data_IF_965132154437
#
_entry.id   IF_965132154437
#
_cell.length_a   1.000
_cell.length_b   1.000
_cell.length_c   1.000
_cell.angle_alpha   90.00
_cell.angle_beta   90.00
_cell.angle_gamma   90.00
#
_symmetry.space_group_name_H-M   'P 1'
#
loop_
_entity.id
_entity.type
_entity.pdbx_description
1 polymer ?
#
# COMPACT_ATOMS: atom_id res chain seq x y z
N UNK A 1 -40.75 -18.73 -64.39
CA UNK A 1 -42.15 -19.50 -63.88
C UNK A 1 -41.23 -20.54 -62.28
N UNK A 2 -42.27 -19.91 -61.44
CA UNK A 2 -41.89 -20.24 -60.06
C UNK A 2 -41.76 -19.34 -59.22
N UNK A 3 -42.42 -18.50 -58.75
CA UNK A 3 -42.49 -17.55 -57.35
C UNK A 3 -42.61 -18.26 -56.09
N UNK A 4 -41.37 -18.14 -55.10
CA UNK A 4 -41.76 -18.88 -53.83
C UNK A 4 -41.18 -17.41 -53.14
N UNK A 5 -42.06 -16.66 -52.88
CA UNK A 5 -41.93 -15.46 -51.15
C UNK A 5 -42.35 -16.74 -49.87
N UNK A 6 -40.88 -16.55 -49.51
CA UNK A 6 -40.98 -17.05 -48.01
C UNK A 6 -40.50 -16.02 -47.39
N UNK A 7 -41.46 -15.52 -46.38
CA UNK A 7 -41.07 -14.73 -45.20
C UNK A 7 -40.32 -15.21 -44.55
N UNK A 8 -39.16 -14.00 -44.51
CA UNK A 8 -38.23 -14.10 -43.36
C UNK A 8 -38.89 -13.33 -41.60
N UNK A 9 -39.31 -14.23 -40.89
CA UNK A 9 -39.57 -13.68 -39.54
C UNK A 9 -38.42 -13.10 -39.39
N UNK A 10 -37.97 -11.91 -38.90
CA UNK A 10 -36.80 -10.99 -38.06
C UNK A 10 -36.51 -11.82 -36.70
N UNK A 11 -35.49 -11.89 -36.63
CA UNK A 11 -34.92 -12.35 -35.27
C UNK A 11 -34.23 -11.48 -34.44
N UNK A 12 -34.73 -10.11 -34.28
CA UNK A 12 -34.13 -9.16 -33.53
C UNK A 12 -35.36 -8.62 -32.38
N UNK A 13 -35.58 -9.26 -31.47
CA UNK A 13 -35.96 -8.72 -30.15
C UNK A 13 -35.76 -9.44 -29.36
N UNK A 14 -34.19 -9.58 -28.68
CA UNK A 14 -34.19 -9.87 -27.20
C UNK A 14 -32.89 -9.11 -26.98
N UNK A 15 -32.57 -7.74 -27.27
CA UNK A 15 -32.00 -7.29 -26.38
C UNK A 15 -31.88 -7.90 -24.97
N UNK A 16 -30.47 -7.55 -24.09
CA UNK A 16 -30.77 -7.62 -22.64
C UNK A 16 -31.50 -7.03 -22.19
N UNK A 17 -32.00 -8.02 -21.35
CA UNK A 17 -33.29 -6.58 -20.36
C UNK A 17 -32.15 -6.02 -19.38
N UNK A 18 -32.06 -4.92 -19.72
CA UNK A 18 -31.57 -3.89 -18.52
C UNK A 18 -32.41 -4.08 -17.33
N UNK A 19 -32.11 -5.13 -16.56
CA UNK A 19 -32.44 -5.29 -15.42
C UNK A 19 -32.47 -4.08 -14.32
N UNK A 20 -33.22 -3.56 -14.17
CA UNK A 20 -33.52 -2.75 -12.66
C UNK A 20 -32.53 -2.43 -12.05
N UNK A 21 -31.36 -1.74 -12.34
CA UNK A 21 -30.53 -1.97 -10.89
C UNK A 21 -31.24 -0.93 -10.06
N UNK A 22 -31.45 -1.70 -9.35
CA UNK A 22 -31.68 -1.08 -7.40
C UNK A 22 -30.84 -0.19 -6.94
N UNK A 23 -30.86 1.00 -7.08
CA UNK A 23 -30.24 1.84 -6.31
C UNK A 23 -30.09 1.98 -4.82
N UNK A 24 -28.61 2.21 -4.58
CA UNK A 24 -29.07 1.97 -3.42
C UNK A 24 -28.07 2.95 -2.16
N UNK A 25 -28.01 3.27 -1.51
CA UNK A 25 -27.50 3.94 -0.54
C UNK A 25 -26.35 2.84 0.25
N UNK A 26 -25.18 2.99 0.10
CA UNK A 26 -24.00 2.58 0.70
C UNK A 26 -23.23 3.33 1.15
N UNK A 27 -22.42 3.19 2.70
CA UNK A 27 -21.82 3.54 3.59
C UNK A 27 -20.94 2.84 3.35
N UNK A 28 -19.33 3.44 3.14
CA UNK A 28 -17.85 3.15 2.90
C UNK A 28 -17.32 4.07 4.30
N UNK A 29 -16.83 3.25 5.20
CA UNK A 29 -15.65 4.39 5.99
C UNK A 29 -14.62 3.77 6.21
N UNK A 30 -13.19 4.97 5.33
CA UNK A 30 -11.92 5.03 5.81
C UNK A 30 -11.98 5.27 3.79
N UNK A 31 -11.26 6.30 3.67
CA UNK A 31 -10.74 6.83 2.28
C UNK A 31 -9.36 6.36 1.94
N UNK A 32 -8.72 5.10 2.31
CA UNK A 32 -7.68 4.84 2.03
C UNK A 32 -7.82 3.63 0.92
N UNK A 33 -6.69 3.17 0.19
CA UNK A 33 -6.91 2.21 -1.07
C UNK A 33 -7.89 1.42 -1.27
N UNK A 34 -8.45 0.51 0.36
CA UNK A 34 -9.35 -0.45 -0.07
C UNK A 34 -10.75 0.32 -0.34
N UNK A 35 -11.04 1.97 0.60
CA UNK A 35 -12.53 2.38 0.28
C UNK A 35 -12.10 2.92 -0.63
N UNK A 36 -11.38 3.81 -1.00
CA UNK A 36 -11.26 4.42 -2.38
C UNK A 36 -11.85 3.52 -3.74
N UNK A 37 -11.18 2.17 -4.01
CA UNK A 37 -11.39 1.31 -4.83
C UNK A 37 -12.68 0.96 -4.57
N UNK A 38 -13.22 0.87 -3.17
CA UNK A 38 -14.60 0.00 -3.22
C UNK A 38 -15.53 1.35 -3.41
N UNK A 39 -15.46 2.56 -2.76
CA UNK A 39 -16.56 3.65 -3.24
C UNK A 39 -16.38 3.99 -5.30
N UNK A 40 -15.50 4.11 -5.89
CA UNK A 40 -15.63 3.83 -7.36
C UNK A 40 -16.44 3.12 -7.61
N UNK A 41 -15.96 1.64 -7.59
CA UNK A 41 -16.88 0.32 -8.13
C UNK A 41 -18.30 0.58 -7.66
N UNK A 42 -18.69 0.73 -6.15
CA UNK A 42 -20.18 0.78 -6.18
C UNK A 42 -20.82 2.02 -6.45
N UNK A 43 -20.56 3.09 -6.82
CA UNK A 43 -20.69 4.12 -7.83
C UNK A 43 -21.14 3.60 -9.25
N UNK A 44 -19.80 3.59 -9.97
CA UNK A 44 -19.78 2.66 -11.00
C UNK A 44 -21.25 1.63 -11.55
N UNK A 45 -21.77 0.86 -10.06
CA UNK A 45 -22.51 -0.19 -10.18
C UNK A 45 -24.11 0.89 -10.28
N UNK A 46 -24.07 1.97 -10.04
CA UNK A 46 -25.02 2.85 -10.18
C UNK A 46 -25.94 3.28 -8.35
N UNK A 47 -25.09 2.79 -7.31
CA UNK A 47 -25.46 3.16 -6.11
C UNK A 47 -24.82 4.56 -5.80
N UNK A 48 -25.65 4.88 -4.51
CA UNK A 48 -25.55 6.43 -4.26
C UNK A 48 -24.02 6.16 -3.05
N UNK A 49 -22.83 6.33 -3.32
CA UNK A 49 -21.87 6.18 -2.00
C UNK A 49 -21.65 6.93 -0.81
N UNK A 50 -21.45 7.33 0.11
CA UNK A 50 -21.53 8.03 1.31
C UNK A 50 -19.83 7.74 1.69
N UNK A 51 -19.02 8.24 1.15
CA UNK A 51 -17.51 7.89 1.91
C UNK A 51 -17.16 9.28 2.74
N UNK A 52 -16.75 7.91 4.29
CA UNK A 52 -16.70 8.60 5.18
C UNK A 52 -14.52 8.72 5.63
N UNK A 53 -14.09 10.29 5.34
CA UNK A 53 -12.87 9.89 6.09
C UNK A 53 -12.57 10.96 7.20
N UNK A 54 -11.34 10.36 8.12
CA UNK A 54 -11.12 11.05 9.34
C UNK A 54 -10.49 12.45 9.00
N UNK A 55 -9.54 12.22 7.69
CA UNK A 55 -9.04 13.78 7.62
C UNK A 55 -9.87 14.55 7.05
N UNK A 56 -9.48 15.85 6.88
CA UNK A 56 -8.60 17.15 7.70
C UNK A 56 -8.86 16.80 8.80
N UNK A 57 -9.85 16.97 9.48
CA UNK A 57 -10.45 16.67 10.98
C UNK A 57 -8.99 16.20 11.99
N UNK A 58 -9.26 14.67 11.63
CA UNK A 58 -7.90 13.67 12.16
C UNK A 58 -6.86 13.10 11.57
N UNK A 59 -5.63 13.17 11.85
CA UNK A 59 -4.74 12.69 11.39
C UNK A 59 -3.53 11.24 12.32
N UNK A 60 -3.60 10.54 12.02
CA UNK A 60 -2.67 9.13 12.96
C UNK A 60 -0.93 9.77 12.38
N UNK A 61 -0.14 9.40 13.25
CA UNK A 61 1.07 9.78 13.37
C UNK A 61 1.53 9.15 12.05
N UNK A 62 1.38 8.25 11.33
CA UNK A 62 2.03 7.85 10.13
C UNK A 62 0.77 8.94 8.71
N UNK A 63 0.76 9.38 8.79
CA UNK A 63 -0.53 10.64 7.89
C UNK A 63 0.22 11.77 7.82
N UNK A 64 0.53 12.28 7.15
CA UNK A 64 1.50 13.57 6.89
C UNK A 64 0.78 14.74 5.59
N UNK A 65 -0.23 14.02 4.88
CA UNK A 65 -1.33 14.81 4.12
C UNK A 65 -3.14 14.48 4.35
N UNK A 66 -3.92 15.46 3.89
CA UNK A 66 -4.89 15.52 3.29
C UNK A 66 -6.04 14.93 2.95
N UNK A 67 -5.23 14.48 1.70
CA UNK A 67 -5.64 13.42 0.43
C UNK A 67 -6.14 11.85 0.94
N UNK A 68 -7.16 12.14 0.20
CA UNK A 68 -7.35 10.29 -0.05
C UNK A 68 -6.16 9.34 -0.37
N UNK A 69 -6.63 7.96 -0.11
CA UNK A 69 -5.30 7.30 -1.25
C UNK A 69 -3.68 7.37 -0.39
N UNK A 70 -4.01 7.61 0.33
CA UNK A 70 -2.20 8.40 1.26
C UNK A 70 -1.51 6.99 1.52
N UNK A 71 -0.04 6.72 0.72
CA UNK A 71 -0.01 5.79 0.77
C UNK A 71 1.77 6.12 1.80
N UNK A 72 1.38 5.84 3.12
CA UNK A 72 1.70 6.01 4.13
C UNK A 72 3.12 5.35 4.35
N UNK A 73 3.53 4.24 4.04
CA UNK A 73 5.14 3.59 4.29
C UNK A 73 5.64 3.16 3.37
N UNK A 74 5.42 3.29 1.67
CA UNK A 74 6.22 3.11 0.16
C UNK A 74 5.87 3.77 -0.33
N UNK A 75 6.19 4.46 -1.40
CA UNK A 75 5.52 4.78 -2.90
C UNK A 75 5.10 3.41 -3.76
N UNK A 76 5.73 2.11 -3.34
CA UNK A 76 5.53 1.64 -4.37
C UNK A 76 4.15 0.21 -4.17
N UNK A 77 3.95 0.14 -5.10
CA UNK A 77 3.00 -1.50 -5.41
C UNK A 77 3.58 -2.16 -5.62
N UNK A 78 5.09 -2.59 -5.82
CA UNK A 78 5.84 -3.75 -5.57
C UNK A 78 6.34 -3.82 -7.45
N UNK A 79 6.33 -5.20 -7.56
CA UNK A 79 6.96 -5.70 -9.03
C UNK A 79 5.83 -5.61 -9.65
N UNK A 80 6.08 -5.21 -11.14
CA UNK A 80 4.96 -5.58 -12.17
C UNK A 80 5.17 -6.67 -13.14
N UNK A 81 5.76 -7.40 -13.03
CA UNK A 81 6.25 -8.88 -13.74
C UNK A 81 5.14 -9.85 -13.39
N UNK A 82 4.62 -10.48 -14.12
CA UNK A 82 3.59 -10.92 -14.39
C UNK A 82 3.99 -12.45 -13.84
N UNK A 83 5.08 -12.68 -14.16
CA UNK A 83 5.51 -14.03 -13.47
C UNK A 83 5.81 -14.21 -12.02
N UNK A 84 5.46 -13.20 -11.26
CA UNK A 84 4.78 -13.25 -9.57
C UNK A 84 3.63 -12.91 -9.05
N UNK A 85 3.43 -13.48 -7.97
CA UNK A 85 2.20 -13.53 -7.50
C UNK A 85 1.81 -11.89 -7.84
N UNK A 86 2.26 -10.97 -7.04
CA UNK A 86 2.03 -9.42 -7.06
C UNK A 86 1.90 -8.74 -8.22
N UNK A 87 2.84 -9.25 -9.25
CA UNK A 87 2.39 -8.55 -10.84
C UNK A 87 1.36 -9.35 -11.30
N UNK A 88 0.77 -10.85 -11.22
CA UNK A 88 -0.14 -11.58 -11.90
C UNK A 88 -1.46 -10.76 -11.25
N UNK A 89 -1.56 -10.56 -9.59
CA UNK A 89 -3.00 -9.78 -8.69
C UNK A 89 -3.35 -8.63 -9.36
N UNK A 90 -1.92 -7.62 -9.84
CA UNK A 90 -2.47 -6.54 -10.67
C UNK A 90 -2.68 -6.78 -12.41
N UNK A 91 -2.64 -7.49 -12.77
CA UNK A 91 -2.74 -7.81 -13.87
C UNK A 91 -4.19 -8.11 -13.60
N UNK A 92 -4.79 -9.18 -12.96
CA UNK A 92 -6.18 -9.31 -12.78
C UNK A 92 -7.02 -8.03 -12.18
N UNK A 93 -6.64 -7.05 -11.43
CA UNK A 93 -6.90 -6.02 -11.27
C UNK A 93 -7.37 -5.21 -12.06
N UNK A 94 -6.01 -5.30 -13.40
CA UNK A 94 -6.13 -4.31 -14.36
C UNK A 94 -7.78 -4.32 -15.29
N UNK A 95 -7.75 -5.98 -15.27
CA UNK A 95 -8.57 -6.57 -15.82
C UNK A 95 -9.94 -6.75 -15.83
N UNK A 96 -10.23 -6.35 -13.98
CA UNK A 96 -11.44 -6.14 -13.74
C UNK A 96 -11.75 -4.82 -13.05
N UNK A 97 -10.72 -3.63 -14.34
CA UNK A 97 -11.41 -2.56 -14.17
C UNK A 97 -10.93 -1.26 -12.79
N UNK A 98 -9.53 -1.85 -12.34
CA UNK A 98 -9.33 -1.54 -10.75
C UNK A 98 -8.88 0.10 -10.86
N UNK A 99 -9.99 1.11 -10.22
CA UNK A 99 -9.57 2.37 -10.23
C UNK A 99 -8.54 2.94 -9.75
N UNK A 100 -7.88 2.71 -8.33
CA UNK A 100 -6.85 2.59 -7.64
C UNK A 100 -5.77 2.11 -8.49
N UNK A 101 -5.11 0.88 -9.93
CA UNK A 101 -4.37 0.40 -10.64
C UNK A 101 -3.93 1.67 -11.78
N UNK A 102 -5.36 2.49 -12.35
CA UNK A 102 -5.62 3.21 -13.30
C UNK A 102 -5.25 4.66 -12.67
N UNK A 103 -5.52 4.73 -10.97
CA UNK A 103 -4.85 6.02 -11.18
C UNK A 103 -2.95 5.96 -10.32
N UNK A 104 -2.52 5.00 -10.09
CA UNK A 104 -0.99 4.58 -10.19
C UNK A 104 -0.37 4.70 -11.71
N UNK A 105 -1.37 3.87 -12.38
CA UNK A 105 0.04 4.33 -13.79
C UNK A 105 -0.12 5.85 -14.29
N UNK A 106 -1.03 6.82 -14.08
CA UNK A 106 -0.74 8.14 -14.19
C UNK A 106 0.29 8.53 -13.02
N UNK A 107 0.53 8.34 -11.92
CA UNK A 107 1.10 8.63 -11.11
C UNK A 107 2.77 8.01 -11.16
N UNK A 108 3.05 7.03 -12.12
CA UNK A 108 3.97 6.52 -12.46
C UNK A 108 5.37 6.95 -12.24
N UNK A 109 6.37 6.61 -11.57
CA UNK A 109 7.84 7.16 -11.46
C UNK A 109 8.88 6.01 -12.00
N UNK A 110 10.17 6.66 -12.56
CA UNK A 110 10.80 4.77 -12.85
C UNK A 110 11.22 4.38 -11.78
N UNK A 111 11.39 3.04 -11.19
CA UNK A 111 11.51 2.16 -10.40
C UNK A 111 12.17 0.50 -10.90
N UNK A 112 12.14 0.48 -11.95
CA UNK A 112 12.52 -0.90 -13.17
C UNK A 112 11.58 -1.79 -12.92
N UNK A 113 11.48 -3.03 -12.77
CA UNK A 113 9.99 -3.57 -12.85
C UNK A 113 8.91 -3.38 -11.63
N UNK A 114 9.62 -2.26 -10.80
CA UNK A 114 8.27 -2.17 -9.82
C UNK A 114 7.60 -0.96 -9.91
N UNK A 115 6.17 -1.18 -9.68
CA UNK A 115 5.32 -0.13 -10.40
C UNK A 115 5.38 0.73 -8.72
N UNK A 116 6.40 2.50 -8.86
CA UNK A 116 6.40 3.53 -7.97
C UNK A 116 5.70 4.68 -8.43
N UNK A 117 4.94 5.73 -7.61
CA UNK A 117 4.13 6.55 -7.99
C UNK A 117 4.74 7.35 -7.49
N UNK A 118 4.80 9.08 -7.78
CA UNK A 118 4.71 9.76 -7.07
C UNK A 118 2.96 10.25 -6.28
N UNK A 119 3.62 10.38 -4.74
CA UNK A 119 2.85 10.33 -4.09
C UNK A 119 1.60 11.15 -4.00
N UNK A 120 1.75 12.36 -4.51
CA UNK A 120 1.37 13.75 -4.54
C UNK A 120 0.47 13.14 -5.52
N UNK A 121 0.69 13.42 -6.97
CA UNK A 121 0.48 13.05 -8.02
C UNK A 121 -1.11 12.01 -7.84
N UNK A 122 -0.15 11.07 -7.30
CA UNK A 122 -1.65 10.02 -6.85
C UNK A 122 -2.94 9.90 -6.09
N UNK A 123 -2.48 10.40 -5.13
CA UNK A 123 -3.52 10.98 -3.83
C UNK A 123 -3.99 11.86 -4.24
N UNK A 124 -3.73 12.95 -5.21
CA UNK A 124 -4.65 14.05 -6.29
C UNK A 124 -5.17 13.62 -7.12
N UNK A 125 -5.15 12.47 -7.90
CA UNK A 125 -5.76 12.07 -9.04
C UNK A 125 -6.50 11.53 -8.91
N UNK A 126 -6.60 10.18 -7.43
CA UNK A 126 -7.67 9.32 -6.87
C UNK A 126 -8.40 9.94 -6.31
N UNK A 127 -8.61 11.27 -5.43
CA UNK A 127 -9.33 12.46 -4.99
C UNK A 127 -10.12 12.93 -5.82
N UNK A 128 -9.64 13.41 -7.01
CA UNK A 128 -10.35 14.51 -8.07
C UNK A 128 -11.15 13.35 -8.88
N UNK A 129 -10.56 12.68 -8.96
CA UNK A 129 -11.83 11.26 -9.78
C UNK A 129 -12.70 11.04 -9.27
N UNK A 130 -12.82 11.01 -7.77
CA UNK A 130 -13.99 10.27 -6.73
C UNK A 130 -15.18 11.35 -6.95
N UNK A 131 -14.40 12.59 -6.83
CA UNK A 131 -14.95 14.01 -6.43
C UNK A 131 -15.84 14.54 -7.92
N UNK A 132 -15.44 13.97 -8.85
CA UNK A 132 -16.29 14.12 -10.05
C UNK A 132 -16.98 13.00 -10.33
N UNK A 133 -17.63 12.13 -9.91
CA UNK A 133 -18.10 11.00 -9.80
C UNK A 133 -19.85 12.33 -8.63
N UNK A 134 -20.97 11.78 -9.57
CA UNK A 134 -21.95 12.75 -9.02
C UNK A 134 -23.06 11.84 -7.95
N UNK A 135 -22.49 10.61 -7.88
CA UNK A 135 -23.21 9.48 -7.00
C UNK A 135 -22.19 9.28 -5.92
N UNK A 136 -21.18 10.06 -5.89
CA UNK A 136 -20.16 9.75 -4.56
C UNK A 136 -20.18 10.71 -3.56
N UNK A 137 -20.48 10.90 -2.57
CA UNK A 137 -20.40 12.12 -1.56
C UNK A 137 -19.36 11.67 -0.83
N UNK A 138 -18.32 12.61 -0.77
CA UNK A 138 -17.01 12.33 0.72
C UNK A 138 -17.51 13.32 1.65
N UNK A 139 -17.49 12.34 3.39
CA UNK A 139 -17.73 13.09 4.27
C UNK A 139 -16.68 13.54 5.06
N UNK A 140 -15.50 14.53 4.99
CA UNK A 140 -14.90 14.32 6.36
C UNK A 140 -15.05 14.54 7.94
N UNK A 141 -14.46 13.97 8.84
CA UNK A 141 -14.77 13.54 10.39
C UNK A 141 -14.61 12.03 10.65
N UNK A 142 -14.46 11.77 11.59
CA UNK A 142 -13.87 10.31 12.26
C UNK A 142 -15.47 9.91 12.67
N UNK A 143 -15.44 8.32 12.35
CA UNK A 143 -16.57 7.85 12.51
C UNK A 143 -16.03 7.34 13.85
N UNK A 144 -16.73 7.51 14.76
CA UNK A 144 -16.86 6.76 16.05
C UNK A 144 -17.02 5.42 16.60
N UNK A 145 -18.91 5.10 15.93
CA UNK A 145 -19.22 4.04 15.99
C UNK A 145 -20.17 3.42 14.66
N UNK A 146 -19.75 2.19 14.31
CA UNK A 146 -21.12 1.18 13.16
C UNK A 146 -22.46 2.04 13.77
N UNK A 147 -22.84 2.88 12.36
CA UNK A 147 -24.66 3.01 12.76
C UNK A 147 -25.13 1.24 12.69
N UNK A 148 -26.60 1.24 13.10
CA UNK A 148 -27.56 -0.19 13.18
C UNK A 148 -28.54 0.51 12.16
N UNK A 149 -28.64 1.32 10.98
CA UNK A 149 -29.62 2.05 10.95
C UNK A 149 -30.13 1.13 9.16
N UNK A 150 -29.52 -0.22 9.53
CA UNK A 150 -29.51 -0.85 7.70
C UNK A 150 -29.42 -0.29 6.72
N UNK A 151 -28.08 0.83 6.41
CA UNK A 151 -27.48 1.17 5.30
C UNK A 151 -26.46 -0.05 5.02
N UNK A 152 -26.24 -0.43 4.10
CA UNK A 152 -24.97 -1.15 3.41
C UNK A 152 -23.73 -1.00 4.05
N UNK A 153 -22.70 -0.99 4.78
CA UNK A 153 -21.57 -0.05 5.46
C UNK A 153 -20.33 -1.69 4.79
N UNK A 154 -19.58 -0.92 4.46
CA UNK A 154 -18.25 -1.18 4.10
C UNK A 154 -17.52 -0.50 5.49
N UNK A 155 -16.33 -1.09 5.96
CA UNK A 155 -15.10 -0.68 6.78
C UNK A 155 -13.84 -1.35 6.13
N UNK A 156 -13.26 -0.08 5.50
CA UNK A 156 -11.97 -0.32 4.85
C UNK A 156 -10.81 0.99 5.25
N UNK A 157 -10.99 1.01 6.97
CA UNK A 157 -10.70 1.71 7.55
C UNK A 157 -9.02 1.43 7.88
N UNK A 158 -8.59 0.58 7.35
CA UNK A 158 -7.24 0.07 7.20
C UNK A 158 -6.40 -0.11 8.37
N UNK A 159 -5.32 -0.06 8.76
CA UNK A 159 -4.77 -0.33 9.77
C UNK A 159 -4.39 0.56 11.19
N UNK A 160 -4.64 2.03 10.80
CA UNK A 160 -4.93 2.91 11.53
C UNK A 160 -6.23 3.09 11.91
N UNK A 161 -7.25 2.37 12.27
CA UNK A 161 -8.39 2.75 12.67
C UNK A 161 -8.35 3.23 13.87
N UNK A 162 -9.05 4.54 14.07
CA UNK A 162 -9.37 5.20 15.43
C UNK A 162 -9.81 4.59 16.42
N UNK A 163 -9.06 4.92 17.66
CA UNK A 163 -9.36 3.96 18.91
C UNK A 163 -10.97 3.63 19.29
N UNK A 164 -11.99 4.61 19.00
CA UNK A 164 -13.35 4.40 19.39
C UNK A 164 -13.85 3.85 18.18
N UNK A 165 -14.01 3.30 16.89
CA UNK A 165 -14.43 3.02 16.06
C UNK A 165 -13.93 1.75 16.44
N UNK A 166 -12.67 1.50 16.65
CA UNK A 166 -11.95 0.16 16.72
C UNK A 166 -12.43 -0.75 18.26
N UNK A 167 -12.54 -0.30 19.38
CA UNK A 167 -13.41 -0.56 20.22
C UNK A 167 -14.95 -1.16 19.81
N UNK A 168 -15.78 -0.08 19.02
CA UNK A 168 -16.83 -0.41 18.84
C UNK A 168 -16.69 -1.62 17.65
N UNK A 169 -15.87 -2.17 16.75
CA UNK A 169 -15.76 -2.78 15.34
C UNK A 169 -15.22 -4.37 16.59
N UNK A 170 -14.31 -4.37 17.55
CA UNK A 170 -14.36 -5.37 18.59
C UNK A 170 -15.62 -5.93 19.30
N UNK A 171 -16.44 -5.03 19.70
CA UNK A 171 -17.54 -4.91 20.43
C UNK A 171 -18.45 -5.77 19.21
N UNK A 172 -18.54 -5.39 17.93
CA UNK A 172 -19.72 -6.22 16.58
C UNK A 172 -18.91 -7.35 16.24
N UNK A 173 -17.83 -7.89 16.43
CA UNK A 173 -17.17 -9.04 15.87
C UNK A 173 -17.37 -9.88 17.24
N UNK A 174 -17.18 -9.81 18.37
CA UNK A 174 -17.35 -10.41 20.01
C UNK A 174 -16.17 -11.16 19.66
N UNK A 175 -14.87 -10.09 19.58
CA UNK A 175 -13.32 -10.20 19.79
C UNK A 175 -12.61 -9.16 20.00
N UNK A 176 -11.85 -9.92 21.57
CA UNK A 176 -10.82 -8.87 21.41
C UNK A 176 -10.21 -8.46 20.05
N UNK A 177 -9.21 -7.44 20.65
CA UNK A 177 -8.49 -6.52 19.37
C UNK A 177 -7.28 -7.03 19.05
N UNK A 178 -7.34 -7.38 17.81
CA UNK A 178 -5.94 -8.36 17.39
C UNK A 178 -5.22 -6.69 16.92
N UNK A 179 -3.99 -6.83 17.20
CA UNK A 179 -2.72 -6.08 16.34
C UNK A 179 -1.35 -6.44 16.38
N UNK A 180 -0.55 -5.52 15.22
CA UNK A 180 0.67 -6.19 14.98
C UNK A 180 0.83 -5.11 14.58
N UNK A 181 2.11 -4.64 14.66
CA UNK A 181 2.96 -3.75 14.32
C UNK A 181 3.79 -3.89 13.26
N UNK A 182 4.17 -2.22 12.52
CA UNK A 182 4.35 -2.39 11.25
C UNK A 182 5.41 -0.96 11.17
N UNK A 183 6.63 -1.06 10.42
CA UNK A 183 7.56 -0.23 10.67
C UNK A 183 8.39 0.72 9.25
N UNK A 184 7.26 1.84 9.29
CA UNK A 184 8.32 2.67 7.97
C UNK A 184 10.01 3.15 7.82
N UNK A 185 9.83 3.44 6.93
CA UNK A 185 11.31 3.35 5.66
C UNK A 185 11.39 5.01 5.94
N UNK A 186 12.90 5.68 6.33
CA UNK A 186 12.83 7.04 6.51
C UNK A 186 12.77 7.53 4.74
N UNK A 187 12.08 9.03 4.85
CA UNK A 187 12.64 9.59 3.27
C UNK A 187 13.64 10.57 3.79
N UNK A 188 15.11 10.84 2.72
CA UNK A 188 15.74 11.81 2.45
C UNK A 188 15.81 12.59 1.56
N UNK A 189 16.44 13.84 1.71
CA UNK A 189 16.48 15.37 0.62
C UNK A 189 17.35 14.26 -0.17
N UNK A 190 17.34 14.72 -1.21
CA UNK A 190 17.86 14.62 -2.87
C UNK A 190 19.47 15.49 -2.59
N UNK A 191 19.49 16.67 -1.90
CA UNK A 191 20.77 17.35 -2.02
C UNK A 191 21.95 16.70 -0.80
N UNK A 192 21.43 15.78 0.07
CA UNK A 192 22.34 15.34 1.01
C UNK A 192 22.43 14.31 0.97
N UNK A 193 22.38 14.13 -0.53
CA UNK A 193 23.30 12.62 -0.94
C UNK A 193 24.08 12.70 -1.77
N UNK A 194 25.43 12.14 -1.60
CA UNK A 194 26.71 12.16 -2.18
C UNK A 194 26.90 11.77 -3.18
N UNK A 195 27.02 12.50 -4.32
CA UNK A 195 27.33 11.64 -5.70
C UNK A 195 28.42 11.37 -5.83
N UNK A 196 29.12 12.59 -5.65
CA UNK A 196 30.77 12.75 -5.87
C UNK A 196 31.39 12.02 -5.23
N UNK A 197 33.06 11.96 -6.03
CA UNK A 197 33.81 10.63 -5.14
C UNK A 197 34.94 11.22 -4.26
N UNK A 198 34.46 10.45 -3.11
CA UNK A 198 34.68 10.42 -1.68
C UNK A 198 35.68 9.39 -1.96
N UNK A 199 35.96 8.74 -2.68
CA UNK A 199 36.98 7.47 -2.70
C UNK A 199 36.38 6.60 -3.75
N UNK A 200 37.15 6.18 -4.98
CA UNK A 200 36.56 5.22 -5.71
C UNK A 200 35.32 4.42 -5.75
N UNK A 201 35.10 4.14 -4.59
CA UNK A 201 33.95 2.95 -4.12
C UNK A 201 32.87 3.49 -3.49
N UNK A 202 32.96 5.01 -3.12
CA UNK A 202 32.28 5.75 -2.07
C UNK A 202 30.95 6.42 -2.24
N UNK A 203 30.88 6.83 -3.37
CA UNK A 203 30.06 7.92 -4.10
C UNK A 203 28.50 6.72 -4.45
N UNK A 204 27.54 8.04 -4.24
CA UNK A 204 25.92 6.88 -4.35
C UNK A 204 26.09 7.25 -6.41
N UNK A 205 25.66 6.00 -7.33
CA UNK A 205 26.08 6.21 -8.58
C UNK A 205 24.43 5.15 -8.80
N UNK A 206 23.86 5.69 -10.29
CA UNK A 206 22.39 5.07 -10.59
C UNK A 206 22.57 3.97 -11.38
N UNK A 207 22.19 3.07 -11.34
CA UNK A 207 22.31 1.79 -11.72
C UNK A 207 21.01 0.73 -11.53
N UNK A 208 20.26 0.12 -12.42
CA UNK A 208 19.29 -1.04 -12.16
C UNK A 208 19.97 -1.67 -12.25
N UNK A 209 19.40 -3.23 -11.34
CA UNK A 209 20.14 -4.81 -11.18
C UNK A 209 20.30 -5.26 -12.93
N UNK A 210 20.59 -5.88 -13.03
CA UNK A 210 20.45 -6.79 -14.60
C UNK A 210 20.46 -6.39 -15.91
N UNK A 211 21.12 -4.87 -15.81
CA UNK A 211 21.33 -3.86 -16.85
C UNK A 211 20.33 -3.92 -17.82
N UNK A 212 18.78 -3.89 -17.60
CA UNK A 212 17.83 -3.93 -17.58
C UNK A 212 17.55 -2.07 -18.07
N UNK A 213 18.23 -1.97 -19.45
CA UNK A 213 18.52 -0.57 -20.21
C UNK A 213 19.23 0.94 -18.73
N UNK A 214 19.13 1.97 -19.48
CA UNK A 214 19.74 2.78 -18.80
C UNK A 214 18.61 3.55 -18.12
N UNK A 215 17.87 2.64 -17.25
CA UNK A 215 17.09 3.31 -16.19
C UNK A 215 17.61 4.10 -14.97
N UNK A 216 17.52 5.15 -14.55
CA UNK A 216 18.02 5.85 -13.32
C UNK A 216 16.90 5.19 -12.50
N UNK A 217 16.66 4.07 -12.22
CA UNK A 217 15.83 3.64 -11.34
C UNK A 217 15.97 3.94 -10.06
N UNK A 218 17.23 3.43 -9.99
CA UNK A 218 17.80 3.24 -8.37
C UNK A 218 18.77 4.04 -7.79
N UNK A 219 19.16 4.75 -6.59
CA UNK A 219 20.71 5.34 -6.63
C UNK A 219 21.13 4.64 -5.60
N UNK A 220 22.42 3.73 -5.93
CA UNK A 220 22.89 2.89 -5.10
C UNK A 220 24.11 3.55 -4.18
N UNK A 221 24.13 3.29 -2.94
CA UNK A 221 25.23 3.21 -1.68
C UNK A 221 25.85 2.22 -1.35
N UNK A 222 27.40 2.74 -2.02
CA UNK A 222 27.76 1.14 -1.82
C UNK A 222 29.03 1.68 -0.79
N UNK A 223 29.05 0.06 -0.06
CA UNK A 223 30.02 -0.44 1.29
C UNK A 223 30.86 -1.29 0.80
N UNK A 224 32.23 -0.64 1.58
CA UNK A 224 33.32 -1.81 1.46
C UNK A 224 32.67 -2.68 2.70
N UNK A 225 33.66 -3.73 3.06
CA UNK A 225 33.72 -4.42 4.18
C UNK A 225 33.39 -3.94 5.35
N UNK A 226 34.98 -2.55 5.47
CA UNK A 226 34.84 -2.09 6.83
C UNK A 226 33.74 -1.16 7.23
N UNK A 227 33.27 0.00 6.17
CA UNK A 227 32.04 0.32 6.01
C UNK A 227 30.71 -0.68 6.56
N UNK A 228 30.73 -1.55 6.06
CA UNK A 228 29.40 -2.44 6.44
C UNK A 228 29.76 -2.56 7.87
N UNK A 229 30.34 -2.99 8.27
CA UNK A 229 30.96 -3.56 9.80
C UNK A 229 30.81 -2.16 10.50
N UNK A 230 30.66 -0.87 10.34
CA UNK A 230 30.85 -0.14 11.13
C UNK A 230 29.32 0.34 11.19
N UNK A 231 28.54 0.60 9.81
CA UNK A 231 27.25 0.22 9.72
C UNK A 231 26.54 -1.15 10.62
N UNK A 232 26.93 -1.85 10.80
CA UNK A 232 25.58 -2.84 11.36
C UNK A 232 26.06 -3.13 12.90
N UNK A 233 27.41 -2.34 13.41
CA UNK A 233 27.84 -2.50 14.57
C UNK A 233 27.06 -1.73 15.59
N UNK A 234 26.89 -0.64 14.84
CA UNK A 234 25.85 0.92 15.27
C UNK A 234 24.40 0.78 15.39
N UNK A 235 23.64 -0.15 13.93
CA UNK A 235 22.75 -0.22 13.89
C UNK A 235 22.47 -1.51 15.10
N UNK A 236 22.92 -2.50 15.48
CA UNK A 236 22.91 -3.47 16.52
C UNK A 236 23.00 -2.79 17.80
N UNK A 237 23.87 -1.42 18.38
CA UNK A 237 23.44 -0.83 19.02
C UNK A 237 22.64 -0.03 19.18
N UNK A 238 22.04 0.32 18.30
CA UNK A 238 21.12 1.66 18.34
C UNK A 238 19.99 1.75 19.02
N UNK A 239 20.05 2.82 19.84
CA UNK A 239 18.54 3.46 20.06
C UNK A 239 17.18 3.10 19.88
N UNK A 240 16.45 2.09 20.23
CA UNK A 240 15.00 2.10 19.89
C UNK A 240 14.11 2.36 20.34
N UNK A 241 12.95 2.72 19.67
CA UNK A 241 11.63 2.68 20.77
C UNK A 241 11.66 1.39 21.93
N UNK A 242 11.26 2.11 22.77
CA UNK A 242 10.89 1.16 23.99
C UNK A 242 9.83 0.29 23.85
N UNK A 243 10.49 -1.27 23.94
CA UNK A 243 9.77 -2.26 24.27
C UNK A 243 8.28 -2.40 25.25
N UNK A 244 8.77 -1.37 26.36
CA UNK A 244 7.89 -1.54 27.28
C UNK A 244 6.27 -1.02 27.02
N UNK A 245 5.98 -0.46 26.13
CA UNK A 245 4.54 -0.65 25.47
C UNK A 245 3.86 -1.65 24.61
N UNK A 246 5.06 -2.63 24.75
CA UNK A 246 4.50 -3.52 23.64
C UNK A 246 5.11 -5.19 24.48
N UNK A 247 4.24 -5.65 24.78
CA UNK A 247 3.91 -6.90 24.86
C UNK A 247 3.86 -8.21 24.02
N UNK A 248 5.08 -8.67 23.11
CA UNK A 248 4.96 -9.35 21.92
C UNK A 248 5.24 -8.54 20.85
N UNK A 249 6.16 -8.24 20.14
CA UNK A 249 6.18 -7.34 19.19
C UNK A 249 5.80 -8.15 17.76
N UNK A 250 4.86 -8.47 17.14
CA UNK A 250 4.30 -9.35 16.24
C UNK A 250 4.60 -8.24 15.20
N UNK A 251 5.89 -8.76 14.24
CA UNK A 251 5.92 -7.68 12.89
C UNK A 251 5.44 -8.76 11.26
N UNK A 252 4.69 -7.74 10.74
CA UNK A 252 4.54 -8.53 9.39
C UNK A 252 6.26 -8.61 8.71
N UNK A 253 6.34 -9.82 8.13
CA UNK A 253 7.73 -10.53 7.36
C UNK A 253 8.27 -8.99 6.27
N UNK A 254 7.21 -8.31 5.61
CA UNK A 254 7.10 -7.61 4.35
C UNK A 254 7.83 -6.02 5.33
N UNK A 255 7.64 -5.84 6.57
CA UNK A 255 8.00 -4.81 6.82
C UNK A 255 8.35 -4.59 8.31
N UNK A 256 9.37 -5.84 8.31
CA UNK A 256 10.51 -6.10 9.44
C UNK A 256 11.16 -4.74 9.75
N UNK A 257 11.62 -4.57 10.85
CA UNK A 257 12.65 -3.36 10.73
C UNK A 257 14.09 -4.04 10.58
N UNK A 258 14.74 -3.01 10.08
CA UNK A 258 16.00 -3.47 9.88
C UNK A 258 17.22 -3.81 10.65
N UNK A 259 16.69 -3.56 11.90
CA UNK A 259 17.62 -4.01 13.27
C UNK A 259 17.67 -4.91 13.61
N UNK A 260 16.13 -5.84 13.52
CA UNK A 260 15.41 -6.81 13.56
C UNK A 260 15.90 -8.22 12.61
N UNK A 261 16.34 -7.24 11.38
CA UNK A 261 16.67 -8.37 10.16
C UNK A 261 18.38 -8.14 10.95
N UNK A 262 18.91 -7.19 11.23
CA UNK A 262 20.36 -7.74 11.87
C UNK A 262 20.48 -8.37 13.15
N UNK A 263 19.57 -8.39 13.86
CA UNK A 263 19.46 -9.41 15.07
C UNK A 263 19.67 -10.87 14.71
N UNK A 264 19.29 -10.97 13.28
CA UNK A 264 19.23 -12.47 12.78
C UNK A 264 20.68 -13.02 12.45
N UNK A 265 21.65 -11.88 12.04
CA UNK A 265 23.34 -12.33 11.18
C UNK A 265 23.74 -10.88 10.88
N UNK A 266 24.52 -11.46 10.77
CA UNK A 266 25.38 -9.84 10.01
C UNK A 266 25.18 -9.88 8.66
N UNK A 267 24.88 -11.34 8.01
CA UNK A 267 24.85 -11.15 6.77
C UNK A 267 23.99 -11.22 5.95
N UNK A 268 22.40 -11.05 6.89
CA UNK A 268 21.33 -11.60 6.61
C UNK A 268 21.06 -10.01 6.11
N UNK A 269 21.52 -8.73 5.84
CA UNK A 269 21.40 -7.52 5.20
C UNK A 269 21.44 -7.58 3.58
N UNK A 270 22.69 -8.59 4.06
CA UNK A 270 23.39 -8.54 2.56
C UNK A 270 22.60 -9.72 1.91
N UNK A 271 22.01 -10.29 2.12
CA UNK A 271 21.57 -11.33 1.39
C UNK A 271 20.03 -11.05 1.04
N UNK A 272 19.41 -9.73 2.11
CA UNK A 272 18.20 -9.41 1.83
C UNK A 272 17.91 -7.94 1.21
N UNK A 273 18.08 -6.87 2.47
CA UNK A 273 17.95 -5.28 1.54
C UNK A 273 19.35 -4.66 0.72
N UNK A 274 20.29 -5.09 1.45
CA UNK A 274 21.66 -4.34 1.30
C UNK A 274 22.11 -5.31 -0.17
N UNK A 275 21.54 -6.27 -0.71
CA UNK A 275 22.31 -7.01 -1.34
C UNK A 275 22.84 -6.56 -2.66
N UNK A 276 23.92 -6.58 -2.79
CA UNK A 276 25.16 -5.91 -4.02
C UNK A 276 25.04 -6.99 -5.46
N UNK A 277 24.26 -8.02 -5.19
CA UNK A 277 24.24 -8.87 -6.47
C UNK A 277 23.63 -8.03 -7.83
N UNK A 278 24.33 -7.90 -9.01
CA UNK A 278 23.69 -7.25 -10.13
C UNK A 278 24.14 -6.03 -10.38
N UNK A 279 24.74 -5.61 -9.13
CA UNK A 279 25.15 -4.33 -9.14
C UNK A 279 26.60 -4.23 -8.87
N UNK A 280 27.30 -3.31 -10.31
CA UNK A 280 28.80 -3.46 -10.36
C UNK A 280 28.90 -1.44 -10.60
N UNK A 281 29.94 -1.05 -9.90
CA UNK A 281 30.34 0.20 -10.40
C UNK A 281 30.60 0.94 -11.50
N UNK A 282 30.25 1.77 -12.28
CA UNK A 282 29.61 2.20 -13.50
C UNK A 282 31.69 2.58 -13.97
N UNK A 283 31.95 3.26 -12.97
CA UNK A 283 33.49 3.29 -13.35
C UNK A 283 34.20 2.35 -13.24
N UNK A 284 34.52 2.01 -11.94
CA UNK A 284 35.72 0.93 -11.50
C UNK A 284 35.50 -0.71 -11.76
N UNK A 285 33.72 -0.12 -12.38
CA UNK A 285 33.13 -2.21 -12.15
C UNK A 285 33.59 -2.88 -11.39
N UNK A 286 33.51 -3.10 -9.88
CA UNK A 286 34.10 -3.69 -9.06
C UNK A 286 32.60 -3.61 -8.17
N UNK A 287 32.27 -4.78 -7.27
CA UNK A 287 31.18 -5.11 -6.69
C UNK A 287 31.39 -4.69 -5.39
N UNK A 288 30.48 -3.53 -4.81
CA UNK A 288 30.17 -3.42 -3.13
C UNK A 288 30.09 -4.73 -3.09
N UNK A 289 30.34 -4.49 -1.27
CA UNK A 289 30.36 -5.85 -0.31
C UNK A 289 28.86 -5.74 0.62
N UNK A 290 28.33 -4.74 0.46
CA UNK A 290 26.92 -4.20 0.60
C UNK A 290 26.42 -3.13 -0.38
N UNK A 291 24.99 -2.60 -0.72
CA UNK A 291 24.86 -1.60 -0.91
C UNK A 291 22.97 -1.77 -0.72
N UNK A 292 23.35 0.01 -0.15
CA UNK A 292 21.86 0.38 0.49
C UNK A 292 21.38 0.96 -0.73
N UNK A 293 19.57 1.05 -1.00
CA UNK A 293 19.07 1.41 -2.17
C UNK A 293 18.74 2.85 -1.86
N UNK A 294 18.22 3.59 -2.70
CA UNK A 294 17.32 4.78 -2.58
C UNK A 294 16.83 4.79 -3.71
N UNK A 295 15.22 5.00 -3.54
CA UNK A 295 14.40 4.88 -4.43
C UNK A 295 13.71 6.53 -4.87
N UNK A 296 13.39 7.22 -6.14
CA UNK A 296 12.53 8.79 -5.67
C UNK A 296 11.38 8.00 -5.57
N UNK A 297 11.07 9.14 -4.24
CA UNK A 297 9.48 9.42 -3.79
C UNK A 297 8.68 10.47 -4.88
N UNK A 298 9.32 11.18 -5.63
CA UNK A 298 8.36 11.93 -6.52
C UNK A 298 9.62 12.11 -7.69
N UNK A 299 8.30 12.81 -8.84
CA UNK A 299 8.85 12.66 -10.34
C UNK A 299 9.97 13.79 -10.08
N UNK A 300 9.88 14.95 -10.00
CA UNK A 300 11.02 16.27 -9.81
C UNK A 300 12.82 15.37 -8.94
N UNK A 301 12.70 14.02 -8.68
CA UNK A 301 13.36 13.54 -7.80
C UNK A 301 14.27 14.30 -6.69
N UNK A 302 13.73 14.78 -5.91
CA UNK A 302 13.56 15.98 -4.86
C UNK A 302 14.00 15.14 -3.23
N UNK A 303 13.46 13.98 -3.59
CA UNK A 303 12.87 13.09 -2.00
C UNK A 303 13.20 11.75 -2.64
N UNK A 304 14.40 10.93 -1.52
CA UNK A 304 14.87 9.31 -1.85
C UNK A 304 13.56 8.36 -0.75
N UNK A 305 13.51 7.38 -0.86
CA UNK A 305 13.08 6.60 0.28
C UNK A 305 14.21 5.36 0.46
N UNK A 306 14.78 5.30 1.60
CA UNK A 306 15.85 3.92 2.49
C UNK A 306 14.74 3.12 2.05
N UNK A 307 15.35 1.94 0.96
CA UNK A 307 14.62 0.97 0.18
C UNK A 307 15.06 -0.03 1.42
N UNK A 308 14.15 -0.54 1.98
CA UNK A 308 14.32 -1.78 2.96
C UNK A 308 14.79 -1.55 4.36
N UNK A 309 14.98 -0.35 4.88
CA UNK A 309 15.17 -0.01 5.75
C UNK A 309 14.05 0.52 7.04
N UNK A 310 12.76 0.00 6.74
CA UNK A 310 11.76 0.17 7.66
C UNK A 310 12.58 -0.09 8.97
N UNK A 311 12.42 1.10 10.11
CA UNK A 311 12.80 1.17 11.66
C UNK A 311 11.68 1.26 12.88
N UNK A 312 12.56 1.42 13.92
CA UNK A 312 12.11 1.53 14.90
C UNK A 312 13.05 2.38 15.72
N UNK A 313 14.15 2.65 15.07
CA UNK A 313 15.25 3.58 15.51
C UNK A 313 14.88 4.62 16.02
N UNK A 314 14.99 5.60 17.21
CA UNK A 314 14.89 6.82 17.55
C UNK A 314 15.57 7.53 16.68
N UNK A 315 15.32 8.86 16.34
CA UNK A 315 15.70 9.66 15.48
C UNK A 315 16.86 10.34 15.18
N UNK A 316 17.86 10.36 16.65
CA UNK A 316 19.13 10.44 16.91
C UNK A 316 19.79 9.59 16.33
N UNK A 317 19.09 8.19 16.80
CA UNK A 317 20.32 6.67 16.19
C UNK A 317 19.68 6.66 14.68
N UNK A 318 18.86 7.19 14.01
CA UNK A 318 18.64 7.15 12.63
C UNK A 318 18.98 7.63 12.12
N UNK A 319 20.11 8.60 12.40
CA UNK A 319 20.57 10.07 12.26
C UNK A 319 22.39 9.70 12.12
N UNK A 320 22.74 8.79 13.00
CA UNK A 320 24.11 8.33 13.39
C UNK A 320 24.26 7.16 12.38
N UNK A 321 23.38 6.13 12.45
CA UNK A 321 23.53 4.70 11.59
C UNK A 321 23.44 5.04 10.58
N UNK A 322 22.50 5.87 9.58
CA UNK A 322 22.53 6.29 8.08
C UNK A 322 23.71 7.07 7.77
N UNK A 323 24.27 7.92 8.38
CA UNK A 323 25.19 8.98 8.25
C UNK A 323 27.06 8.02 8.21
N UNK A 324 26.80 6.55 8.76
CA UNK A 324 28.05 6.01 8.47
C UNK A 324 28.11 5.50 7.18
N UNK A 325 26.92 5.15 6.49
CA UNK A 325 27.14 4.80 4.98
C UNK A 325 27.74 6.25 3.98
N UNK A 326 28.44 5.94 3.34
CA UNK A 326 29.45 7.29 2.87
C UNK A 326 28.44 8.14 1.97
N UNK A 327 27.99 7.36 1.20
CA UNK A 327 26.87 8.36 0.41
C UNK A 327 25.97 9.42 1.10
N UNK A 328 25.52 8.96 2.14
CA UNK A 328 24.55 9.56 3.85
C UNK A 328 25.53 9.95 4.38
N UNK A 329 26.24 10.44 4.59
CA UNK A 329 27.31 11.28 5.56
C UNK A 329 27.03 12.22 6.09
N UNK A 330 26.35 13.53 5.10
CA UNK A 330 25.41 14.32 5.31
C UNK A 330 24.00 14.64 5.03
N UNK A 331 23.51 13.27 5.37
CA UNK A 331 22.24 13.03 5.47
C UNK A 331 21.51 13.79 6.22
N UNK A 332 20.02 14.43 5.30
CA UNK A 332 18.85 15.02 5.62
C UNK A 332 17.57 14.77 5.69
N UNK A 333 17.14 14.33 6.88
CA UNK A 333 15.99 13.70 6.94
C UNK A 333 14.73 14.05 6.57
N UNK A 334 13.99 14.09 5.66
CA UNK A 334 12.28 14.86 5.49
C UNK A 334 11.50 14.07 6.33
N UNK A 335 11.81 12.77 6.68
CA UNK A 335 11.02 12.04 7.07
C UNK A 335 11.54 11.08 7.90
N UNK A 336 11.69 10.75 9.66
CA UNK A 336 12.44 9.50 9.76
C UNK A 336 11.76 7.96 9.78
N UNK A 337 12.20 7.00 9.79
CA UNK A 337 11.28 6.13 10.29
C UNK A 337 10.86 5.50 11.23
N UNK A 338 9.45 5.01 11.85
CA UNK A 338 8.52 4.91 12.92
C UNK A 338 7.85 3.80 12.80
N UNK A 339 7.60 3.34 14.09
CA UNK A 339 7.08 1.81 14.30
C UNK A 339 5.43 2.42 14.48
N UNK A 340 4.52 2.08 13.79
CA UNK A 340 2.81 1.77 13.85
C UNK A 340 2.26 0.79 14.89
N UNK A 341 1.21 0.68 15.62
CA UNK A 341 0.34 -0.02 15.84
C UNK A 341 -0.50 -0.36 15.13
N UNK A 342 -1.00 -1.16 14.18
CA UNK A 342 -1.93 -1.40 13.53
C UNK A 342 -3.09 -2.65 14.04
N UNK A 343 -4.49 -2.30 13.49
CA UNK A 343 -5.70 -2.79 14.57
C UNK A 343 -6.07 -3.58 13.05
N UNK A 344 -6.35 -5.08 13.34
CA UNK A 344 -6.98 -6.00 11.92
C UNK A 344 -8.38 -7.05 12.99
N UNK A 345 -8.83 -7.52 12.45
CA UNK A 345 -9.78 -8.38 12.49
C UNK A 345 -9.95 -10.00 11.97
N UNK A 346 -9.95 -10.79 12.87
CA UNK A 346 -9.97 -11.86 12.59
C UNK A 346 -11.10 -12.81 11.66
N UNK A 347 -10.66 -12.09 9.69
CA UNK A 347 -11.82 -12.27 8.97
C UNK A 347 -11.92 -13.78 8.92
N UNK A 348 -11.11 -14.50 9.20
CA UNK A 348 -11.56 -16.27 8.46
C UNK A 348 -12.79 -16.88 9.93
N UNK A 349 -12.49 -16.42 10.90
CA UNK A 349 -13.15 -16.35 11.60
C UNK A 349 -14.77 -15.64 12.21
N UNK A 350 -14.48 -14.79 11.58
CA UNK A 350 -15.54 -13.86 11.98
C UNK A 350 -16.79 -13.22 10.30
N UNK A 351 -15.56 -13.25 9.01
CA UNK A 351 -16.92 -13.11 7.73
C UNK A 351 -17.42 -14.38 7.23
N UNK A 352 -18.21 -14.19 6.77
CA UNK A 352 -19.10 -15.27 6.19
C UNK A 352 -18.52 -14.96 4.41
N UNK A 353 -18.73 -15.40 3.28
CA UNK A 353 -18.50 -16.41 2.11
C UNK A 353 -18.58 -14.62 1.11
N UNK A 354 -19.63 -13.97 1.70
CA UNK A 354 -19.70 -12.72 0.86
C UNK A 354 -18.81 -11.45 1.89
N UNK A 355 -18.16 -12.10 2.95
CA UNK A 355 -16.75 -10.69 3.04
C UNK A 355 -18.00 -10.02 4.32
N UNK A 356 -19.15 -10.22 4.76
CA UNK A 356 -20.01 -9.64 5.46
C UNK A 356 -19.75 -10.20 6.66
N UNK A 357 -20.03 -9.50 7.96
CA UNK A 357 -20.15 -9.83 9.37
C UNK A 357 -21.01 -10.47 9.47
N UNK A 358 -20.65 -12.46 10.04
CA UNK A 358 -21.63 -13.31 10.27
C UNK A 358 -22.52 -12.59 11.67
N UNK A 359 -23.94 -12.74 11.25
CA UNK A 359 -25.04 -12.36 11.97
C UNK A 359 -25.34 -10.79 11.36
N UNK A 360 -24.66 -9.82 11.17
CA UNK A 360 -24.85 -8.94 10.59
C UNK A 360 -24.72 -8.30 8.56
N UNK A 361 -25.53 -8.57 7.69
CA UNK A 361 -25.04 -9.14 6.89
C UNK A 361 -25.07 -7.99 5.87
N UNK A 362 -25.80 -6.37 6.65
CA UNK A 362 -25.29 -5.34 5.68
C UNK A 362 -23.66 -4.53 6.19
N UNK A 363 -22.99 -5.43 7.11
CA UNK A 363 -21.72 -5.33 7.17
C UNK A 363 -20.46 -5.56 6.68
N UNK A 364 -19.21 -4.90 6.01
CA UNK A 364 -18.73 -5.85 5.70
C UNK A 364 -17.69 -5.08 5.89
N UNK A 365 -16.06 -6.05 5.62
CA UNK A 365 -15.27 -5.59 5.92
C UNK A 365 -14.14 -5.94 4.35
N UNK A 366 -13.11 -4.58 4.22
CA UNK A 366 -11.92 -4.33 3.03
C UNK A 366 -10.59 -4.07 3.59
N UNK A 367 -9.41 -4.64 2.60
CA UNK A 367 -8.48 -4.18 2.83
C UNK A 367 -7.67 -4.60 4.15
N UNK A 368 -6.52 -3.62 4.94
CA UNK A 368 -6.05 -3.94 5.54
C UNK A 368 -6.47 -4.16 7.30
N UNK A 369 -7.69 -4.20 7.64
CA UNK A 369 -8.35 -4.07 8.83
C UNK A 369 -8.58 -5.51 8.84
N UNK A 370 -9.00 -6.48 7.30
CA UNK A 370 -8.99 -7.78 7.35
C UNK A 370 -8.03 -8.75 7.64
N UNK A 371 -6.67 -8.02 8.23
CA UNK A 371 -5.57 -8.90 8.33
C UNK A 371 -4.78 -9.01 6.69
N UNK A 372 -5.44 -8.17 5.40
CA UNK A 372 -4.41 -8.60 4.59
C UNK A 372 -3.53 -7.64 3.95
N UNK A 373 -2.29 -7.60 3.93
CA UNK A 373 -0.99 -7.58 4.21
C UNK A 373 -0.34 -6.34 2.60
N UNK A 374 -0.15 -5.57 2.87
CA UNK A 374 0.19 -4.62 1.43
C UNK A 374 -1.11 -3.62 0.88
N UNK A 375 -0.34 -2.80 -0.09
CA UNK A 375 -0.97 -1.71 -1.08
C UNK A 375 -1.96 -2.49 -1.82
N UNK A 376 -0.89 -3.40 -3.08
CA UNK A 376 -1.72 -4.25 -3.80
C UNK A 376 -3.12 -5.07 -3.19
N UNK A 377 -3.24 -5.32 -2.98
CA UNK A 377 -3.83 -6.66 -1.66
C UNK A 377 -4.81 -5.89 -0.98
N UNK A 378 -4.47 -4.94 -0.38
CA UNK A 378 -5.65 -4.05 0.47
C UNK A 378 -6.41 -3.92 -0.55
N UNK A 379 -5.74 -2.90 -1.70
CA UNK A 379 -6.74 -2.60 -3.23
C UNK A 379 -7.64 -4.12 -3.53
N UNK A 380 -7.01 -5.34 -4.02
CA UNK A 380 -7.36 -5.86 -4.32
C UNK A 380 -8.99 -6.34 -3.83
N UNK A 381 -8.63 -6.70 -2.23
CA UNK A 381 -9.99 -6.55 -1.60
C UNK A 381 -10.52 -6.00 -1.63
N UNK A 382 -10.58 -4.07 -1.66
CA UNK A 382 -11.31 -3.61 -1.07
C UNK A 382 -12.29 -3.85 -3.15
N UNK A 383 -11.61 -4.43 -3.95
CA UNK A 383 -12.14 -4.34 -5.83
C UNK A 383 -13.36 -5.78 -5.14
N UNK A 384 -12.96 -6.68 -5.28
CA UNK A 384 -13.34 -7.85 -4.64
C UNK A 384 -14.58 -7.65 -3.56
N UNK A 385 -14.34 -7.09 -2.72
CA UNK A 385 -15.61 -6.72 -1.48
C UNK A 385 -16.84 -5.87 -2.40
N UNK A 386 -16.12 -5.04 -3.05
CA UNK A 386 -17.48 -3.85 -3.65
C UNK A 386 -17.97 -4.84 -5.30
N UNK A 387 -17.01 -5.81 -5.65
CA UNK A 387 -17.62 -6.74 -6.51
C UNK A 387 -18.80 -7.31 -6.23
N UNK A 388 -19.20 -8.23 -5.03
CA UNK A 388 -19.47 -9.39 -4.10
C UNK A 388 -21.06 -8.36 -3.74
N UNK A 389 -20.15 -6.79 -2.63
CA UNK A 389 -21.64 -6.54 -2.41
C UNK A 389 -22.52 -5.91 -3.55
N UNK A 390 -21.83 -5.34 -4.48
CA UNK A 390 -22.75 -5.08 -6.19
C UNK A 390 -23.58 -7.16 -6.04
N UNK A 391 -23.29 -7.78 -6.25
CA UNK A 391 -23.86 -8.52 -6.55
C UNK A 391 -25.25 -9.40 -5.60
N UNK A 392 -24.76 -8.87 -4.00
CA UNK A 392 -25.46 -8.94 -2.84
C UNK A 392 -26.85 -8.09 -3.07
N UNK A 393 -26.35 -7.03 -3.10
CA UNK A 393 -27.09 -5.70 -3.06
C UNK A 393 -28.45 -6.01 -4.40
N UNK A 394 -28.26 -6.58 -4.86
CA UNK A 394 -29.10 -6.63 -6.94
C UNK A 394 -29.19 -8.09 -6.39
N UNK A 395 -29.11 -9.09 -5.33
CA UNK A 395 -29.67 -10.13 -5.14
C UNK A 395 -29.53 -11.39 -6.33
N UNK A 396 -28.01 -10.93 -6.27
CA UNK A 396 -27.19 -12.37 -7.19
C UNK A 396 -26.35 -12.88 -6.98
N UNK A 397 -26.20 -12.53 -5.78
CA UNK A 397 -25.10 -13.14 -5.24
C UNK A 397 -25.62 -14.71 -4.50
N UNK A 398 -25.00 -15.66 -4.87
CA UNK A 398 -25.66 -17.24 -3.96
C UNK A 398 -24.13 -17.64 -3.32
N UNK A 399 -24.40 -18.18 -2.12
CA UNK A 399 -23.23 -18.04 -1.14
C UNK A 399 -23.47 -19.95 -2.30
N UNK A 400 -22.16 -20.55 -2.50
CA UNK A 400 -21.62 -21.93 -2.98
C UNK A 400 -20.69 -22.61 -1.78
N UNK A 401 -21.91 -22.81 -0.98
CA UNK A 401 -21.25 -23.27 0.45
C UNK A 401 -20.57 -24.52 -0.54
N UNK A 402 -19.39 -25.11 -0.76
CA UNK A 402 -18.61 -26.64 -1.12
C UNK A 402 -18.04 -26.68 0.30
#
# INVERSE_FOLDING_TARGET
>A
MYDIVGNATDPLAVGPSLGYVKTMDVRVIGGGLAGCEAAFQLAEAGHRVTLHEQKPVKRTPAQVSDRLAELVCSNSFRSSNVDNAVGLIKEEMRRCGSFIMACAEVARVPAGDALAVDRVVFADTVEARLRAMPNITIVPGEVMAIADDGVPTLVATGPLTGDALAADIARLCGQERLAFYDAIAPIIDADSIVTEDIDPDGGAYFKSRWDKGDSADYLNCPMTPAQYDLFYDALRAADTASAHEFEELHYFDGCLPIEVMAERGKDTLRFGPMKPVGLYHPVTNRRAHAVLQLRKEDLAGTSYNIVGCQTRMKQGAQREVFSLVPALREVAFLRYGAIHRNTYVDSPAILDDSGALRGRPNLWFAGQITGVEGYVESTASGLVTAMVMKDVLQGRFSSTTV
#
